data_IF_426157225539
#
_entry.id   IF_426157225539
#
_cell.length_a   1.000
_cell.length_b   1.000
_cell.length_c   1.000
_cell.angle_alpha   90.00
_cell.angle_beta   90.00
_cell.angle_gamma   90.00
#
_symmetry.space_group_name_H-M   'P 1'
#
loop_
_entity.id
_entity.type
_entity.pdbx_description
1 polymer ?
#
# COMPACT_ATOMS: atom_id res chain seq x y z
N UNK A 1 10.46 -10.26 -12.31
CA UNK A 1 10.11 -11.65 -11.34
C UNK A 1 11.74 -12.02 -10.97
N UNK A 2 12.42 -11.48 -10.46
CA UNK A 2 13.82 -11.99 -10.50
C UNK A 2 14.41 -11.41 -8.69
N UNK A 3 13.88 -10.19 -8.30
CA UNK A 3 14.64 -9.38 -6.74
C UNK A 3 14.13 -9.78 -5.76
N UNK A 4 12.45 -10.63 -5.72
CA UNK A 4 12.49 -11.02 -3.96
C UNK A 4 13.03 -12.09 -3.92
N UNK A 5 13.30 -12.88 -4.75
CA UNK A 5 14.06 -14.59 -4.08
C UNK A 5 15.62 -14.55 -3.50
N UNK A 6 16.38 -13.52 -3.41
CA UNK A 6 17.48 -13.18 -3.42
C UNK A 6 18.04 -12.70 -2.16
N UNK A 7 17.42 -12.20 -1.27
CA UNK A 7 18.01 -11.25 -0.13
C UNK A 7 16.58 -11.97 1.14
N UNK A 8 17.76 -12.44 2.02
CA UNK A 8 17.15 -12.47 3.62
C UNK A 8 16.26 -11.20 4.05
N UNK A 9 16.44 -10.01 3.81
CA UNK A 9 15.90 -8.84 4.01
C UNK A 9 15.13 -8.46 2.67
N UNK A 10 14.09 -8.87 2.18
CA UNK A 10 13.69 -8.10 1.26
C UNK A 10 12.49 -7.78 1.69
N UNK A 11 12.45 -6.38 0.96
CA UNK A 11 11.85 -4.68 1.32
C UNK A 11 10.41 -5.51 0.68
N UNK A 12 9.96 -6.86 0.44
CA UNK A 12 8.92 -6.85 -0.27
C UNK A 12 7.60 -6.74 0.15
N UNK A 13 7.63 -6.93 1.22
CA UNK A 13 6.26 -6.24 2.21
C UNK A 13 6.09 -4.77 2.42
N UNK A 14 7.07 -4.48 2.22
CA UNK A 14 7.61 -2.79 2.55
C UNK A 14 6.45 -1.81 1.22
N UNK A 15 7.44 -2.88 0.19
CA UNK A 15 6.96 -2.77 -1.95
C UNK A 15 5.45 -2.50 -1.63
N UNK A 16 4.98 -4.09 -1.33
CA UNK A 16 3.38 -4.42 -1.54
C UNK A 16 2.56 -3.11 -0.71
N UNK A 17 2.92 -2.61 0.99
CA UNK A 17 2.00 -1.89 1.18
C UNK A 17 2.12 -0.43 0.22
N UNK A 18 3.16 -0.51 -0.04
CA UNK A 18 3.98 1.15 -0.63
C UNK A 18 3.18 1.09 -1.91
N UNK A 19 2.88 0.48 -2.86
CA UNK A 19 1.94 0.47 -4.07
C UNK A 19 0.65 0.27 -3.89
N UNK A 20 0.20 -0.44 -2.67
CA UNK A 20 -1.45 -0.69 -1.78
C UNK A 20 -2.03 1.08 -1.97
N UNK A 21 -0.83 1.35 -1.08
CA UNK A 21 -1.05 3.11 -0.28
C UNK A 21 -1.12 3.87 -1.62
N UNK A 22 -0.42 3.60 -3.03
CA UNK A 22 -0.12 4.25 -3.90
C UNK A 22 -1.52 3.96 -5.12
N UNK A 23 -2.13 2.89 -4.80
CA UNK A 23 -3.28 2.74 -5.61
C UNK A 23 -4.38 3.47 -4.99
N UNK A 24 -4.56 3.33 -3.89
CA UNK A 24 -5.57 3.68 -2.72
C UNK A 24 -5.80 5.12 -2.66
N UNK A 25 -4.45 5.69 -3.47
CA UNK A 25 -4.23 7.29 -3.61
C UNK A 25 -4.89 7.79 -4.42
N UNK A 26 -4.82 6.98 -5.77
CA UNK A 26 -5.05 7.21 -7.05
C UNK A 26 -6.36 6.72 -7.23
N UNK A 27 -7.06 5.72 -6.31
CA UNK A 27 -8.65 5.77 -6.55
C UNK A 27 -9.36 6.74 -5.60
N UNK A 28 -8.60 7.49 -4.64
CA UNK A 28 -9.07 8.10 -3.75
C UNK A 28 -9.48 9.87 -3.84
N UNK A 29 -8.55 10.46 -5.26
CA UNK A 29 -9.08 11.65 -5.53
C UNK A 29 -10.28 12.64 -5.72
N UNK A 30 -11.68 11.65 -4.85
CA UNK A 30 -12.61 11.81 -4.70
C UNK A 30 -13.04 11.65 -3.39
N UNK A 31 -12.17 11.34 -2.50
CA UNK A 31 -12.52 11.43 -0.77
C UNK A 31 -12.60 13.10 -0.24
N UNK A 32 -13.46 13.12 0.41
CA UNK A 32 -13.14 14.84 0.90
C UNK A 32 -12.73 13.79 2.53
N UNK A 33 -12.76 13.43 2.76
CA UNK A 33 -12.21 13.20 4.11
C UNK A 33 -10.95 12.55 4.33
N UNK A 34 -10.03 12.55 4.95
CA UNK A 34 -8.83 12.35 4.91
C UNK A 34 -9.10 10.69 6.32
N UNK A 35 -10.27 10.45 6.89
CA UNK A 35 -10.42 9.84 7.81
C UNK A 35 -10.65 8.36 7.19
N UNK A 36 -11.71 8.85 5.81
CA UNK A 36 -12.15 7.56 5.10
C UNK A 36 -11.12 7.12 4.47
N UNK A 37 -9.89 8.16 3.97
CA UNK A 37 -8.63 7.67 3.29
C UNK A 37 -7.39 6.38 4.25
N UNK A 38 -7.72 6.81 5.91
CA UNK A 38 -6.51 6.26 6.83
C UNK A 38 -8.15 4.89 6.93
N UNK A 39 -9.20 4.91 7.33
CA UNK A 39 -9.85 3.73 7.44
C UNK A 39 -9.50 2.53 6.16
N UNK A 40 -9.34 3.55 4.58
CA UNK A 40 -9.15 2.23 3.68
C UNK A 40 -7.69 1.58 3.86
N UNK A 41 -7.06 2.23 4.61
CA UNK A 41 -5.60 1.90 4.80
C UNK A 41 -5.53 0.81 5.68
N UNK A 42 -6.07 1.32 6.66
CA UNK A 42 -6.44 0.06 7.92
C UNK A 42 -6.68 -1.01 7.24
N UNK A 43 -8.08 -1.08 6.66
CA UNK A 43 -8.70 -2.06 6.05
C UNK A 43 -8.06 -3.32 5.25
N UNK A 44 -7.17 -2.84 4.23
CA UNK A 44 -6.59 -3.19 3.12
C UNK A 44 -5.00 -3.71 3.73
N UNK A 45 -4.32 -3.10 4.99
CA UNK A 45 -2.97 -3.56 5.37
C UNK A 45 -3.39 -4.23 7.07
N UNK A 46 -4.45 -4.90 7.17
CA UNK A 46 -4.80 -5.81 8.09
C UNK A 46 -5.40 -7.00 7.39
#
# INVERSE_FOLDING_TARGET
MFNALSFPYSNGATEGFYNKIKVLKQTSYGLKNFEEYRKRILLVCN
#
